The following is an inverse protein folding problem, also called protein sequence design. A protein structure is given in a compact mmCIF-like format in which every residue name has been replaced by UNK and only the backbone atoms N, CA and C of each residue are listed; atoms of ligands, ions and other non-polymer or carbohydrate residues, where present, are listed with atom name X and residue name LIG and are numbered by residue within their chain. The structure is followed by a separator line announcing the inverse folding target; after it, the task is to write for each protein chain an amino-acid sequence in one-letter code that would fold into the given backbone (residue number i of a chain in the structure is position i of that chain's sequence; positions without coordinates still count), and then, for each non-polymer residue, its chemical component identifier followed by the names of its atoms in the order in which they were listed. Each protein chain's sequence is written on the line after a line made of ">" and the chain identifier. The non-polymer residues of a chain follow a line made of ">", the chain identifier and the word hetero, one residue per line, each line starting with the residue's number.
data_IF_805110952581
#
_entry.id   IF_805110952581
#
_cell.length_a   1.000
_cell.length_b   1.000
_cell.length_c   1.000
_cell.angle_alpha   90.00
_cell.angle_beta   90.00
_cell.angle_gamma   90.00
#
_symmetry.space_group_name_H-M   'P 1'
#
loop_
_entity.id
_entity.type
_entity.pdbx_description
1 polymer ?
#
# COMPACT_ATOMS: atom_id res chain seq x y z
N UNK A 1 -20.43 12.50 -25.78
CA UNK A 1 -19.51 13.47 -26.19
C UNK A 1 -20.75 14.92 -26.43
N UNK A 2 -19.86 15.71 -26.36
CA UNK A 2 -20.84 17.46 -27.32
C UNK A 2 -21.36 16.84 -28.49
N UNK A 3 -21.35 15.86 -28.93
CA UNK A 3 -21.63 15.51 -30.45
C UNK A 3 -22.45 14.77 -30.60
N UNK A 4 -22.49 13.57 -29.89
CA UNK A 4 -23.02 12.37 -30.19
C UNK A 4 -23.11 11.55 -28.87
N UNK A 5 -24.13 10.59 -28.92
CA UNK A 5 -24.30 9.44 -27.05
C UNK A 5 -23.18 8.57 -28.02
N UNK A 6 -22.32 7.89 -27.06
CA UNK A 6 -21.56 6.77 -27.26
C UNK A 6 -21.41 6.34 -25.61
N UNK A 7 -21.53 4.82 -25.98
CA UNK A 7 -21.08 3.49 -24.86
C UNK A 7 -19.30 3.81 -24.71
N UNK A 8 -19.46 3.95 -23.27
CA UNK A 8 -17.70 3.71 -22.56
C UNK A 8 -17.77 3.03 -21.36
N UNK A 9 -16.82 2.02 -21.75
CA UNK A 9 -16.62 1.03 -20.44
C UNK A 9 -16.04 2.49 -19.06
N UNK A 10 -16.93 1.78 -17.96
CA UNK A 10 -16.37 2.88 -16.73
C UNK A 10 -16.00 1.26 -15.67
N UNK A 11 -15.45 2.21 -14.78
CA UNK A 11 -15.19 1.35 -13.50
C UNK A 11 -16.46 1.32 -12.38
N UNK A 12 -17.50 -0.29 -12.73
CA UNK A 12 -18.19 -0.20 -11.91
C UNK A 12 -17.87 0.31 -10.36
N UNK A 13 -19.05 1.03 -9.45
CA UNK A 13 -18.75 1.29 -8.31
C UNK A 13 -18.64 -0.18 -7.18
N UNK A 14 -17.93 0.01 -6.02
CA UNK A 14 -17.59 -1.57 -5.73
C UNK A 14 -16.86 -2.38 -6.24
N UNK A 15 -15.57 -2.20 -6.85
CA UNK A 15 -14.92 -2.70 -7.34
C UNK A 15 -13.32 -2.44 -6.99
N UNK A 16 -12.84 -1.50 -6.60
CA UNK A 16 -11.67 -1.12 -5.95
C UNK A 16 -12.12 -0.42 -4.43
N UNK A 17 -10.78 -0.71 -3.38
CA UNK A 17 -10.18 -0.07 -2.40
C UNK A 17 -8.92 0.06 -2.48
N UNK A 18 -8.63 1.54 -2.08
CA UNK A 18 -7.28 2.21 -1.76
C UNK A 18 -7.08 1.65 -0.22
N UNK A 19 -5.75 0.59 0.75
CA UNK A 19 -5.89 0.72 1.96
C UNK A 19 -4.27 1.18 1.88
N UNK A 20 -4.14 2.63 2.20
CA UNK A 20 -2.60 2.96 2.41
C UNK A 20 -2.47 2.36 3.98
N UNK A 21 -1.21 2.02 4.22
CA UNK A 21 -0.43 1.45 5.48
C UNK A 21 0.14 2.82 6.06
N UNK A 22 -0.77 3.30 7.63
CA UNK A 22 -0.42 4.53 7.43
C UNK A 22 0.77 4.21 8.51
N UNK A 23 1.31 5.61 8.42
CA UNK A 23 1.13 7.22 8.36
C UNK A 23 1.50 7.45 6.57
N UNK A 24 2.73 6.66 5.87
CA UNK A 24 3.29 7.45 4.91
C UNK A 24 1.80 7.05 3.29
N UNK A 25 1.70 5.85 3.40
CA UNK A 25 0.53 5.73 2.51
C UNK A 25 -0.15 6.50 1.73
N UNK A 26 -0.57 7.05 3.23
CA UNK A 26 -1.38 8.60 2.89
C UNK A 26 -1.52 9.32 1.70
N UNK A 27 -0.33 9.80 1.97
CA UNK A 27 0.47 10.62 0.66
C UNK A 27 -0.45 10.30 -0.61
N UNK A 28 -0.39 8.93 -0.84
CA UNK A 28 -0.69 8.00 -2.39
C UNK A 28 -2.14 8.43 -2.73
N UNK A 29 -3.21 8.17 -2.16
CA UNK A 29 -4.50 8.05 -1.87
C UNK A 29 -5.28 9.00 -2.85
N UNK A 30 -4.40 10.46 -2.49
CA UNK A 30 -5.41 11.04 -3.20
C UNK A 30 -4.80 10.95 -5.12
N UNK A 31 -4.12 10.96 -5.16
CA UNK A 31 -3.46 10.45 -6.76
C UNK A 31 -4.07 9.70 -7.50
N UNK A 32 -4.13 8.00 -6.39
CA UNK A 32 -5.23 7.38 -6.82
C UNK A 32 -6.76 7.39 -6.92
N UNK A 33 -7.42 8.37 -6.26
CA UNK A 33 -9.02 8.93 -6.15
C UNK A 33 -8.76 9.76 -7.41
N UNK A 34 -8.44 10.65 -7.81
CA UNK A 34 -8.36 11.18 -8.87
C UNK A 34 -8.47 10.55 -10.15
N UNK A 35 -7.07 8.96 -10.25
CA UNK A 35 -7.53 8.58 -11.17
C UNK A 35 -8.96 7.30 -11.54
N UNK A 36 -9.55 7.09 -10.11
CA UNK A 36 -10.90 6.37 -9.77
C UNK A 36 -11.19 6.61 -8.62
N UNK A 37 -11.91 8.15 -8.61
CA UNK A 37 -13.34 8.70 -8.42
C UNK A 37 -14.08 7.39 -7.55
N UNK A 38 -14.26 6.59 -7.39
CA UNK A 38 -15.19 5.52 -7.02
C UNK A 38 -14.60 4.46 -6.26
N UNK A 39 -12.96 4.68 -6.19
CA UNK A 39 -12.38 3.83 -5.55
C UNK A 39 -12.73 4.03 -3.74
N UNK A 40 -13.14 3.36 -2.88
CA UNK A 40 -13.30 3.36 -1.36
C UNK A 40 -11.82 3.22 -0.63
N UNK A 41 -11.57 4.22 0.36
CA UNK A 41 -10.70 3.99 1.43
C UNK A 41 -11.02 3.35 2.48
N UNK A 42 -9.92 2.09 2.62
CA UNK A 42 -9.75 1.81 3.99
C UNK A 42 -8.76 2.06 4.49
N UNK A 43 -8.26 1.60 5.70
CA UNK A 43 -7.27 2.27 6.53
C UNK A 43 -6.81 0.84 7.33
N UNK A 44 -5.35 0.57 6.92
CA UNK A 44 -4.37 -0.20 8.31
C UNK A 44 -3.26 0.65 8.68
N UNK A 45 -3.10 0.53 10.21
CA UNK A 45 -2.26 1.33 11.10
C UNK A 45 -1.31 0.10 12.11
N UNK A 46 -0.23 -0.08 11.83
CA UNK A 46 0.57 -1.19 12.48
C UNK A 46 1.62 -0.41 12.84
N UNK A 47 2.10 -1.12 14.64
CA UNK A 47 3.39 -0.77 14.88
C UNK A 47 4.34 -1.47 14.94
N UNK A 48 5.46 -1.64 15.91
CA UNK A 48 6.22 -3.35 16.12
C UNK A 48 6.38 -2.74 17.54
N UNK A 49 5.84 -3.80 18.10
CA UNK A 49 6.00 -4.34 19.88
C UNK A 49 7.40 -4.04 20.20
N UNK A 50 7.42 -3.01 21.00
CA UNK A 50 8.94 -3.02 21.62
C UNK A 50 9.68 -3.82 22.24
N UNK A 51 8.44 -4.91 22.62
CA UNK A 51 9.53 -6.19 23.52
C UNK A 51 9.70 -7.23 22.48
N UNK A 52 8.56 -7.52 21.79
CA UNK A 52 8.45 -8.88 20.87
C UNK A 52 9.02 -8.76 19.68
N UNK A 53 9.22 -7.49 19.09
CA UNK A 53 9.55 -7.04 17.98
C UNK A 53 8.12 -7.35 16.98
N UNK A 54 7.10 -7.97 17.52
CA UNK A 54 5.80 -8.41 16.69
C UNK A 54 4.94 -7.36 15.99
N UNK A 55 4.48 -7.39 14.58
CA UNK A 55 3.78 -6.46 14.38
C UNK A 55 2.59 -6.44 14.81
N UNK A 56 1.93 -5.62 15.47
CA UNK A 56 0.63 -5.25 16.49
C UNK A 56 -0.32 -4.27 15.33
N UNK A 57 -1.12 -4.58 15.05
CA UNK A 57 -2.47 -4.03 14.27
C UNK A 57 -3.18 -2.89 15.57
N UNK A 58 -3.12 -1.53 15.34
CA UNK A 58 -3.38 -0.81 16.10
C UNK A 58 -5.02 -0.24 15.43
N UNK A 59 -5.29 -0.44 14.46
CA UNK A 59 -6.23 -0.05 13.44
C UNK A 59 -6.62 -0.39 11.98
N UNK A 60 -7.87 -1.15 11.96
CA UNK A 60 -7.93 -1.22 10.69
C UNK A 60 -9.70 -1.11 10.30
N UNK A 61 -9.82 -0.70 9.46
CA UNK A 61 -11.13 -0.32 9.17
C UNK A 61 -11.28 -0.33 7.37
N UNK A 62 -11.77 -1.21 6.87
CA UNK A 62 -11.68 -1.92 5.42
C UNK A 62 -12.97 -1.27 4.96
N UNK A 63 -13.31 -1.27 3.30
CA UNK A 63 -14.43 -1.38 2.66
C UNK A 63 -15.59 -2.55 3.06
N UNK A 64 -16.75 -2.53 3.18
CA UNK A 64 -17.60 -4.09 2.79
C UNK A 64 -18.05 -3.58 1.59
N UNK A 65 -18.17 -5.13 1.11
CA UNK A 65 -17.23 -6.11 1.10
C UNK A 65 -15.86 -5.96 0.47
N UNK A 66 -15.34 -6.54 1.07
CA UNK A 66 -13.56 -6.20 0.61
C UNK A 66 -13.32 -7.33 0.04
N UNK A 67 -13.71 -8.25 0.23
CA UNK A 67 -13.50 -9.87 -0.50
C UNK A 67 -13.87 -9.70 -2.33
N UNK A 68 -14.81 -8.66 -2.80
CA UNK A 68 -15.06 -8.68 -3.63
C UNK A 68 -14.17 -7.86 -4.74
N UNK A 69 -13.52 -6.66 -3.82
CA UNK A 69 -12.73 -5.88 -4.33
C UNK A 69 -11.59 -6.22 -4.63
N UNK A 70 -11.38 -5.62 -5.59
CA UNK A 70 -9.65 -5.71 -5.97
C UNK A 70 -9.23 -4.38 -5.23
N UNK A 71 -8.36 -4.28 -4.30
CA UNK A 71 -7.46 -4.09 -2.77
C UNK A 71 -5.97 -3.46 -3.59
N UNK A 72 -5.92 -2.35 -3.63
CA UNK A 72 -4.44 -1.23 -3.53
C UNK A 72 -3.87 -1.24 -2.28
N UNK A 73 -3.09 -1.72 -1.64
CA UNK A 73 -2.20 -1.27 -1.01
C UNK A 73 -1.35 -0.25 -1.34
N UNK A 74 -1.15 0.92 -0.36
CA UNK A 74 -0.21 1.57 -0.82
C UNK A 74 0.75 1.73 0.49
N UNK A 75 1.80 2.29 0.48
CA UNK A 75 3.29 2.83 0.44
C UNK A 75 4.40 3.30 0.27
N UNK A 76 4.86 4.35 0.01
CA UNK A 76 5.31 5.64 -0.71
C UNK A 76 6.96 4.67 -0.19
N UNK A 77 7.54 3.95 1.05
CA UNK A 77 8.76 3.26 0.76
C UNK A 77 8.47 1.85 0.92
N UNK A 78 9.28 0.88 0.09
CA UNK A 78 9.33 -0.79 0.11
C UNK A 78 10.93 -0.99 0.87
N UNK A 79 11.08 -0.75 2.12
CA UNK A 79 12.62 -0.74 2.74
C UNK A 79 12.77 -2.19 3.39
N UNK A 80 12.62 -2.85 4.29
CA UNK A 80 12.38 -3.87 4.78
C UNK A 80 11.30 -5.32 4.10
N UNK A 81 10.25 -4.20 3.76
CA UNK A 81 9.23 -5.29 3.52
C UNK A 81 8.36 -5.54 4.58
N UNK A 82 8.88 -5.04 5.37
CA UNK A 82 8.72 -6.13 7.00
C UNK A 82 6.51 -5.28 6.91
N UNK A 83 6.26 -3.89 7.03
CA UNK A 83 4.88 -3.38 7.40
C UNK A 83 4.60 -3.50 6.37
N UNK A 84 4.81 -3.83 4.85
CA UNK A 84 4.34 -4.60 3.73
C UNK A 84 3.79 -5.75 3.84
N UNK A 85 4.42 -6.90 4.19
CA UNK A 85 4.25 -8.16 4.68
C UNK A 85 2.78 -8.30 5.65
N UNK A 86 2.88 -7.67 6.71
CA UNK A 86 2.39 -7.50 8.40
C UNK A 86 1.11 -6.94 7.66
N UNK A 87 0.79 -5.85 6.67
CA UNK A 87 -0.19 -5.38 6.47
C UNK A 87 -1.55 -5.95 5.63
N UNK A 88 -0.40 -6.68 4.57
CA UNK A 88 -1.15 -7.92 3.10
C UNK A 88 -1.66 -9.01 4.23
N UNK A 89 -0.96 -9.72 5.31
CA UNK A 89 -0.97 -10.63 6.00
C UNK A 89 -2.45 -10.18 6.65
N UNK A 90 -2.96 -9.00 7.06
CA UNK A 90 -3.76 -8.95 7.93
C UNK A 90 -5.10 -8.67 6.84
N UNK A 91 -4.61 -7.83 5.83
CA UNK A 91 -5.99 -7.78 5.36
C UNK A 91 -6.61 -8.94 4.38
N UNK A 92 -5.59 -9.93 3.91
CA UNK A 92 -6.30 -11.32 3.85
C UNK A 92 -6.82 -12.03 5.04
N UNK A 93 -6.86 -12.15 6.21
CA UNK A 93 -7.20 -12.14 7.35
C UNK A 93 -8.97 -11.61 7.34
N UNK A 94 -8.92 -10.27 7.09
CA UNK A 94 -10.23 -9.42 7.00
C UNK A 94 -10.96 -9.98 5.59
N UNK A 95 -10.24 -11.12 5.06
CA UNK A 95 -11.50 -11.58 4.03
C UNK A 95 -10.81 -11.28 2.37
N UNK A 96 -9.72 -10.13 2.26
CA UNK A 96 -9.05 -9.29 1.00
C UNK A 96 -8.46 -10.54 0.19
N UNK A 97 -9.06 -11.03 -1.09
CA UNK A 97 -8.76 -11.76 -2.29
C UNK A 97 -7.68 -11.05 -2.90
N UNK A 98 -8.19 -10.47 -3.75
CA UNK A 98 -7.49 -9.48 -4.92
C UNK A 98 -6.51 -8.05 -4.67
N UNK A 99 -5.41 -8.83 -3.68
CA UNK A 99 -4.49 -7.80 -3.63
C UNK A 99 -3.07 -7.65 -4.67
N UNK A 100 -3.37 -6.12 -4.73
CA UNK A 100 -1.90 -5.17 -5.09
C UNK A 100 -1.02 -4.22 -4.63
N UNK A 101 -0.07 -4.17 -4.53
CA UNK A 101 1.34 -3.64 -3.44
C UNK A 101 1.59 -2.58 -4.57
N UNK A 102 1.56 -1.20 -3.95
CA UNK A 102 2.02 0.27 -4.79
C UNK A 102 3.22 1.06 -3.93
N UNK A 103 4.08 0.76 -4.32
CA UNK A 103 5.41 2.20 -3.84
C UNK A 103 5.87 2.48 -4.93
N UNK A 104 5.78 3.99 -4.24
CA UNK A 104 7.18 5.07 -5.50
C UNK A 104 8.72 4.23 -5.37
N UNK A 105 9.38 4.13 -3.91
CA UNK A 105 10.75 3.51 -4.33
C UNK A 105 10.57 2.01 -3.49
N UNK A 106 11.33 0.88 -3.67
CA UNK A 106 11.44 -0.10 -2.75
C UNK A 106 13.01 -0.07 -3.04
N UNK A 107 13.60 -0.83 -1.65
CA UNK A 107 15.01 -2.41 -2.08
C UNK A 107 14.29 -3.40 -2.55
N UNK A 108 16.41 -3.87 -2.99
CA UNK A 108 15.54 -5.11 -3.69
C UNK A 108 15.68 -6.02 -2.67
N UNK A 109 15.69 -5.93 -0.96
CA UNK A 109 15.73 -6.67 -0.08
C UNK A 109 13.88 -6.62 0.38
N UNK A 110 13.55 -5.57 0.32
CA UNK A 110 12.04 -5.59 0.95
C UNK A 110 11.18 -6.20 -0.39
N UNK A 111 11.64 -5.92 -1.67
CA UNK A 111 10.78 -6.96 -2.32
C UNK A 111 10.95 -7.74 -2.69
N UNK A 112 12.08 -8.49 -2.67
CA UNK A 112 12.31 -9.74 -2.21
C UNK A 112 11.60 -10.99 -1.16
N UNK A 113 11.39 -10.33 -0.28
CA UNK A 113 10.65 -10.49 0.78
C UNK A 113 9.18 -10.36 1.14
N UNK A 114 8.81 -9.11 0.52
CA UNK A 114 7.45 -8.93 0.30
C UNK A 114 7.18 -10.61 -1.28
N UNK A 115 7.94 -10.61 -1.75
CA UNK A 115 7.27 -11.43 -3.04
C UNK A 115 7.72 -13.00 -2.36
N UNK A 116 8.35 -13.50 -1.52
CA UNK A 116 8.41 -14.57 -1.05
C UNK A 116 7.46 -14.76 0.06
N UNK A 117 6.82 -13.76 0.87
CA UNK A 117 5.51 -14.05 1.72
C UNK A 117 4.37 -14.12 1.27
N UNK A 118 4.35 -13.19 -0.04
CA UNK A 118 3.04 -12.66 -0.64
C UNK A 118 3.24 -13.09 -2.25
N UNK A 119 3.37 -14.34 -2.51
CA UNK A 119 4.18 -14.96 -4.70
C UNK A 119 2.59 -14.69 -4.82
N UNK A 120 1.24 -14.79 -4.41
CA UNK A 120 -0.20 -14.01 -5.17
C UNK A 120 -0.46 -12.95 -5.60
N UNK A 121 0.35 -11.78 -5.03
CA UNK A 121 -0.15 -10.79 -4.90
C UNK A 121 1.00 -10.00 -6.38
N UNK A 122 0.55 -8.61 -6.98
CA UNK A 122 0.96 -8.21 -7.95
C UNK A 122 1.70 -6.83 -7.21
N UNK A 123 3.19 -6.52 -7.68
CA UNK A 123 3.66 -5.40 -7.12
C UNK A 123 4.48 -4.54 -7.77
N UNK A 124 3.54 -3.36 -7.52
CA UNK A 124 3.90 -2.09 -8.65
C UNK A 124 4.86 -1.08 -8.18
N UNK A 125 6.18 -1.04 -8.17
CA UNK A 125 7.34 0.00 -8.28
C UNK A 125 6.95 0.57 -8.65
N UNK A 126 7.34 2.36 -8.47
CA UNK A 126 8.10 2.98 -9.33
C UNK A 126 9.47 3.37 -9.58
N UNK A 127 10.24 2.96 -8.68
CA UNK A 127 12.01 2.81 -8.50
C UNK A 127 12.78 2.00 -7.49
N UNK A 128 13.29 0.98 -8.15
CA UNK A 128 14.04 0.33 -7.67
C UNK A 128 15.50 0.96 -7.22
N UNK A 129 16.00 1.32 -6.19
CA UNK A 129 16.70 1.96 -5.29
C UNK A 129 17.95 0.37 -5.13
N UNK A 130 18.99 0.81 -5.13
CA UNK A 130 20.42 0.11 -5.50
C UNK A 130 20.08 -0.85 -4.07
N UNK A 131 20.13 -0.40 -2.88
CA UNK A 131 20.54 -1.01 -1.45
C UNK A 131 19.29 -0.68 -0.35
N UNK A 132 19.02 -1.34 1.00
CA UNK A 132 19.92 -0.90 2.30
C UNK A 132 20.67 -0.55 3.14
N UNK A 133 20.80 1.19 4.00
CA UNK A 133 21.99 0.80 4.41
C UNK A 133 21.74 0.07 5.98
N UNK A 134 22.96 0.62 6.98
CA UNK A 134 22.91 -0.52 8.48
C UNK A 134 21.64 -0.12 9.15
N UNK A 135 20.63 0.92 9.19
CA UNK A 135 19.95 1.95 9.41
C UNK A 135 18.74 1.42 8.83
N UNK A 136 18.89 0.44 7.59
CA UNK A 136 17.50 0.23 6.81
C UNK A 136 17.23 1.13 6.27
N UNK A 137 17.62 2.16 6.28
CA UNK A 137 16.82 3.10 5.30
C UNK A 137 17.26 2.93 3.60
N UNK A 138 16.62 3.34 2.83
CA UNK A 138 16.87 3.05 1.00
C UNK A 138 17.87 3.88 0.37
N UNK A 139 19.11 3.40 -0.27
CA UNK A 139 19.73 4.14 -0.36
C UNK A 139 19.99 3.94 -2.12
N UNK A 140 19.86 5.26 -2.96
CA UNK A 140 19.97 6.77 -2.57
C UNK A 140 18.61 7.42 -1.32
N UNK A 141 17.43 6.67 -2.01
CA UNK A 141 16.12 7.23 -0.92
C UNK A 141 15.86 8.14 -0.72
N UNK A 142 15.22 8.76 0.22
CA UNK A 142 14.80 10.09 0.57
C UNK A 142 14.50 10.25 1.82
N UNK A 143 15.22 9.39 2.91
CA UNK A 143 15.13 9.06 4.07
C UNK A 143 13.63 8.59 4.86
N UNK A 144 12.91 9.20 5.78
CA UNK A 144 11.49 8.65 6.03
C UNK A 144 10.26 9.30 5.76
N UNK A 145 9.54 8.42 4.43
CA UNK A 145 8.63 9.30 3.95
C UNK A 145 7.73 9.65 4.70
N UNK A 146 7.19 9.27 5.58
CA UNK A 146 6.08 9.41 6.55
C UNK A 146 6.34 11.04 7.37
N UNK A 147 7.98 11.10 7.92
CA UNK A 147 8.29 12.32 8.50
C UNK A 147 8.15 13.58 7.36
N UNK A 148 8.70 13.61 6.31
CA UNK A 148 8.88 14.19 5.29
C UNK A 148 7.19 14.56 4.59
N UNK A 149 6.74 13.93 4.37
CA UNK A 149 5.13 14.20 4.03
C UNK A 149 4.40 14.82 5.31
N UNK A 150 4.18 14.64 6.57
CA UNK A 150 3.55 15.12 7.43
C UNK A 150 4.60 16.15 8.21
N UNK A 151 6.16 16.52 8.21
CA UNK A 151 6.59 17.67 9.01
C UNK A 151 6.86 16.74 9.84
N UNK A 152 6.46 15.73 10.75
CA UNK A 152 7.72 15.22 11.55
C UNK A 152 8.36 14.65 12.41
N UNK A 153 9.04 15.04 13.20
CA UNK A 153 10.42 14.10 14.24
C UNK A 153 10.57 14.65 14.84
#
# INVERSE_FOLDING_TARGET
>A
TPLERTLSPVIAGRKMAVVPILRAGLGMVNGIQALVPTAKVGHIGLYRDPDTHKPVEYYCKLPTPIEERTIVVTDPMLATGGSACDAIRMIKQHGGKKIKFMCIIAAPEGLKRLQKAHPDIQIYVGHLDRQLNEHAYILPGLGDAGDRIFGTK
#
